data_IF_933900609461
#
_entry.id   IF_933900609461
#
_cell.length_a   1.000
_cell.length_b   1.000
_cell.length_c   1.000
_cell.angle_alpha   90.00
_cell.angle_beta   90.00
_cell.angle_gamma   90.00
#
_symmetry.space_group_name_H-M   'P 1'
#
loop_
_entity.id
_entity.type
_entity.pdbx_description
1 polymer ?
#
# COMPACT_ATOMS: atom_id res chain seq x y z
N UNK A 1 -23.23 4.78 22.97
CA UNK A 1 -24.41 4.17 24.11
C UNK A 1 -25.21 5.68 24.59
N UNK A 2 -26.19 6.07 24.24
CA UNK A 2 -26.83 7.30 24.45
C UNK A 2 -27.83 6.68 25.59
N UNK A 3 -27.56 7.74 27.04
CA UNK A 3 -27.95 7.21 28.37
C UNK A 3 -29.80 7.18 28.89
N UNK A 4 -30.46 7.58 27.57
CA UNK A 4 -32.10 7.66 27.81
C UNK A 4 -33.13 6.39 27.94
N UNK A 5 -32.50 5.33 27.16
CA UNK A 5 -33.21 3.61 27.15
C UNK A 5 -34.24 4.22 26.61
N UNK A 6 -34.76 4.74 25.69
CA UNK A 6 -35.74 5.38 25.05
C UNK A 6 -35.59 4.86 23.47
N UNK A 7 -34.30 4.78 23.18
CA UNK A 7 -34.06 4.03 21.44
C UNK A 7 -32.91 3.41 21.54
N UNK A 8 -33.23 2.11 20.87
CA UNK A 8 -32.18 1.30 20.53
C UNK A 8 -31.98 1.04 18.85
N UNK A 9 -30.69 1.43 18.48
CA UNK A 9 -30.02 1.31 17.04
C UNK A 9 -28.99 0.56 17.01
N UNK A 10 -29.70 -0.86 15.77
CA UNK A 10 -29.04 -1.89 15.45
C UNK A 10 -28.55 -1.84 14.12
N UNK A 11 -26.98 -1.59 13.93
CA UNK A 11 -26.38 -1.39 12.35
C UNK A 11 -26.42 -3.17 12.00
N UNK A 12 -26.74 -2.99 11.04
CA UNK A 12 -25.82 -3.90 10.00
C UNK A 12 -25.74 -3.74 8.47
N UNK A 13 -25.24 -5.02 8.28
CA UNK A 13 -24.49 -4.45 6.56
C UNK A 13 -24.91 -5.94 6.00
N UNK A 14 -25.92 -5.68 4.69
CA UNK A 14 -26.49 -6.58 3.60
C UNK A 14 -26.24 -5.86 2.42
N UNK A 15 -25.95 -6.55 1.29
CA UNK A 15 -25.81 -6.71 -0.06
C UNK A 15 -27.38 -6.23 -0.54
N UNK A 16 -28.33 -6.27 -0.18
CA UNK A 16 -29.73 -6.26 -0.63
C UNK A 16 -30.52 -6.26 0.39
N UNK A 17 -31.75 -5.69 0.23
CA UNK A 17 -32.83 -5.12 1.18
C UNK A 17 -33.61 -6.21 1.62
N UNK A 18 -33.12 -6.31 3.22
CA UNK A 18 -33.99 -7.35 4.10
C UNK A 18 -34.61 -6.36 4.85
N UNK A 19 -35.94 -7.42 4.52
CA UNK A 19 -37.17 -7.18 5.63
C UNK A 19 -37.24 -7.39 7.25
N UNK A 20 -36.61 -6.42 8.00
CA UNK A 20 -36.65 -7.11 9.57
C UNK A 20 -37.98 -6.47 10.26
N UNK A 21 -39.45 -6.39 9.34
CA UNK A 21 -40.89 -6.15 10.42
C UNK A 21 -40.98 -7.23 11.14
N UNK A 22 -40.81 -8.94 11.05
CA UNK A 22 -40.94 -9.52 12.37
C UNK A 22 -39.58 -10.01 13.22
N UNK A 23 -39.38 -8.95 12.95
CA UNK A 23 -37.53 -9.20 14.37
C UNK A 23 -37.62 -8.03 14.88
N UNK A 24 -37.83 -6.56 14.11
CA UNK A 24 -38.27 -5.44 14.98
C UNK A 24 -39.20 -5.71 15.72
N UNK A 25 -40.30 -6.49 15.57
CA UNK A 25 -41.61 -6.99 16.62
C UNK A 25 -41.12 -7.55 17.71
N UNK A 26 -40.21 -8.38 17.73
CA UNK A 26 -39.97 -9.50 18.64
C UNK A 26 -38.70 -8.64 19.49
N UNK A 27 -38.02 -7.94 18.89
CA UNK A 27 -37.18 -6.93 19.91
C UNK A 27 -37.71 -5.78 20.43
N UNK A 28 -38.68 -4.91 20.12
CA UNK A 28 -39.26 -4.29 20.61
C UNK A 28 -40.01 -4.68 21.61
N UNK A 29 -40.36 -5.79 21.42
CA UNK A 29 -41.15 -6.61 22.64
C UNK A 29 -40.32 -7.24 23.90
N UNK A 30 -39.38 -7.85 23.51
CA UNK A 30 -38.25 -8.43 24.19
C UNK A 30 -37.62 -6.91 25.31
N UNK A 31 -37.56 -5.96 24.32
CA UNK A 31 -36.68 -4.76 25.02
C UNK A 31 -37.45 -3.83 25.49
N UNK A 32 -38.99 -3.61 25.37
CA UNK A 32 -39.49 -2.28 25.18
C UNK A 32 -39.31 -0.89 25.39
N UNK A 33 -38.70 -0.77 24.55
CA UNK A 33 -38.03 0.57 23.50
C UNK A 33 -38.13 0.54 22.40
N UNK A 34 -38.18 1.90 21.75
CA UNK A 34 -37.93 1.94 20.17
C UNK A 34 -36.92 1.14 19.58
N UNK A 35 -37.48 0.63 18.49
CA UNK A 35 -36.13 -0.06 17.36
C UNK A 35 -35.63 0.05 16.53
N UNK A 36 -34.32 0.89 16.31
CA UNK A 36 -34.09 1.09 14.76
C UNK A 36 -33.39 0.25 14.06
N UNK A 37 -33.52 -0.31 12.87
CA UNK A 37 -32.63 -1.03 12.41
C UNK A 37 -31.75 0.05 11.01
N UNK A 38 -30.89 0.23 10.89
CA UNK A 38 -29.67 1.26 10.42
C UNK A 38 -28.58 0.48 9.67
N UNK A 39 -28.77 0.45 8.24
CA UNK A 39 -27.82 -0.21 7.33
C UNK A 39 -26.17 0.39 7.05
N UNK A 40 -25.17 0.06 7.20
CA UNK A 40 -24.07 0.77 7.94
C UNK A 40 -23.77 -0.12 5.97
N UNK A 41 -22.51 1.12 5.64
CA UNK A 41 -21.44 0.07 4.93
C UNK A 41 -20.54 -0.89 5.26
N UNK A 42 -19.55 -2.02 4.77
CA UNK A 42 -18.47 -2.86 5.62
C UNK A 42 -17.51 -2.19 5.66
N UNK A 43 -17.14 -0.79 5.15
CA UNK A 43 -16.30 -0.29 6.14
C UNK A 43 -16.47 0.43 7.29
N UNK A 44 -17.84 0.94 7.22
CA UNK A 44 -18.50 1.73 8.61
C UNK A 44 -18.36 0.81 9.60
N UNK A 45 -18.45 -0.89 9.49
CA UNK A 45 -19.08 -2.01 10.25
C UNK A 45 -17.12 -1.93 10.28
N UNK A 46 -16.22 -2.63 9.27
CA UNK A 46 -15.04 -2.21 10.50
C UNK A 46 -14.69 -1.38 11.36
N UNK A 47 -15.07 -0.11 10.91
CA UNK A 47 -14.34 1.17 11.81
C UNK A 47 -15.12 1.00 13.34
N UNK A 48 -15.84 0.60 13.21
CA UNK A 48 -16.89 -0.04 14.46
C UNK A 48 -16.66 -1.22 15.45
N UNK A 49 -16.32 -1.75 14.75
CA UNK A 49 -15.62 -2.83 15.00
C UNK A 49 -14.01 -2.88 15.62
N UNK A 50 -13.23 -1.97 14.83
CA UNK A 50 -12.18 -1.89 15.08
C UNK A 50 -11.11 -2.96 14.76
N UNK A 51 -10.05 -3.16 14.85
CA UNK A 51 -8.67 -3.51 14.41
C UNK A 51 -7.49 -3.38 14.09
N UNK A 52 -6.78 -4.65 13.61
CA UNK A 52 -5.15 -3.78 13.13
C UNK A 52 -5.29 -3.88 11.93
N UNK A 53 -4.73 -3.00 11.10
CA UNK A 53 -4.48 -3.37 9.55
C UNK A 53 -3.14 -3.61 9.57
N UNK A 54 -2.56 -4.42 7.55
CA UNK A 54 -1.92 -4.88 7.46
C UNK A 54 -0.45 -4.33 7.73
N UNK A 55 -0.36 -2.98 8.46
CA UNK A 55 0.71 -1.99 9.08
C UNK A 55 0.70 -2.23 10.14
N UNK A 56 0.47 -3.13 11.20
CA UNK A 56 0.35 -3.29 12.38
C UNK A 56 0.32 -2.34 13.39
N UNK A 57 -0.62 -1.29 12.79
CA UNK A 57 -1.19 -0.42 13.17
C UNK A 57 -3.09 -0.32 13.89
N UNK A 58 -4.00 0.28 14.72
CA UNK A 58 -5.33 0.14 14.37
C UNK A 58 -5.54 0.42 13.27
N UNK A 59 -6.52 0.47 12.91
CA UNK A 59 -7.43 0.69 11.47
C UNK A 59 -7.17 2.54 11.55
N UNK A 60 -7.20 2.74 9.86
CA UNK A 60 -7.37 4.11 9.97
C UNK A 60 -8.88 5.05 10.44
N UNK A 61 -9.44 3.78 9.46
CA UNK A 61 -11.09 4.12 9.90
C UNK A 61 -12.15 4.03 11.05
N UNK A 62 -11.16 3.34 12.25
CA UNK A 62 -11.71 3.07 13.82
C UNK A 62 -10.87 4.48 14.04
N UNK A 63 -10.00 4.84 13.76
CA UNK A 63 -9.40 6.39 14.68
C UNK A 63 -9.37 7.43 14.38
N UNK A 64 -8.69 8.07 13.44
CA UNK A 64 -8.45 9.38 12.92
C UNK A 64 -9.02 10.05 11.41
N UNK A 65 -9.67 8.98 10.66
CA UNK A 65 -9.89 8.72 9.20
C UNK A 65 -11.37 8.30 9.03
N UNK A 66 -12.29 9.75 8.80
CA UNK A 66 -13.84 9.61 8.68
C UNK A 66 -14.42 9.70 7.21
N UNK A 67 -13.81 10.45 6.62
CA UNK A 67 -14.05 10.64 5.14
C UNK A 67 -13.20 9.20 3.83
N UNK A 68 -13.93 8.90 3.56
CA UNK A 68 -13.24 8.00 2.25
C UNK A 68 -13.88 8.31 0.74
N UNK A 69 -12.79 8.48 -0.22
CA UNK A 69 -12.79 8.47 -1.44
C UNK A 69 -13.01 7.31 -2.01
N UNK A 70 -13.62 6.84 -3.44
CA UNK A 70 -13.41 5.61 -3.61
C UNK A 70 -11.85 5.35 -4.16
N UNK A 71 -11.28 4.08 -3.68
CA UNK A 71 -9.82 3.93 -4.42
C UNK A 71 -10.08 2.69 -5.77
N UNK A 72 -9.46 3.42 -6.31
CA UNK A 72 -8.91 2.57 -7.69
C UNK A 72 -7.44 1.45 -7.68
N UNK A 73 -7.12 0.93 -8.59
CA UNK A 73 -6.25 0.27 -8.69
C UNK A 73 -5.33 0.55 -9.28
N UNK A 74 -6.06 2.11 -9.92
CA UNK A 74 -4.14 3.19 -10.55
C UNK A 74 -3.54 3.73 -9.24
N UNK A 75 -3.74 3.80 -7.92
CA UNK A 75 -3.42 3.92 -7.05
C UNK A 75 -1.87 3.05 -6.55
N UNK A 76 -2.61 2.07 -6.88
CA UNK A 76 -1.44 0.52 -6.68
C UNK A 76 -0.39 1.06 -7.54
N UNK A 77 -0.78 1.18 -8.91
CA UNK A 77 -0.20 1.04 -9.69
C UNK A 77 1.67 2.34 -9.99
N UNK A 78 0.64 3.49 -9.57
CA UNK A 78 1.60 4.31 -9.08
C UNK A 78 2.21 4.51 -8.05
N UNK A 79 1.96 3.26 -7.33
CA UNK A 79 2.49 3.10 -5.73
C UNK A 79 3.66 2.22 -6.22
N UNK A 80 4.06 1.20 -7.77
CA UNK A 80 4.40 0.17 -8.14
C UNK A 80 4.44 -1.04 -7.42
N UNK A 81 3.02 -1.31 -6.43
CA UNK A 81 2.02 -2.36 -5.88
C UNK A 81 2.19 -3.23 -7.04
N UNK A 82 2.10 -4.81 -6.04
CA UNK A 82 1.53 -5.71 -6.87
C UNK A 82 -0.11 -5.63 -6.86
N UNK A 83 -0.31 -5.68 -7.73
CA UNK A 83 -1.86 -6.04 -8.20
C UNK A 83 -2.63 -6.96 -7.59
N UNK A 84 -2.37 -7.83 -6.96
CA UNK A 84 -3.15 -9.12 -6.23
C UNK A 84 -3.91 -8.32 -5.33
N UNK A 85 -5.19 -9.09 -5.81
CA UNK A 85 -6.24 -8.51 -4.67
C UNK A 85 -5.87 -8.59 -3.11
N UNK A 86 -5.66 -9.94 -2.89
CA UNK A 86 -5.67 -10.23 -1.44
C UNK A 86 -4.66 -9.32 -0.92
N UNK A 87 -3.34 -8.74 -1.35
CA UNK A 87 -2.62 -7.76 -0.52
C UNK A 87 -2.86 -6.70 -0.61
N UNK A 88 -3.91 -6.15 -1.75
CA UNK A 88 -4.47 -4.59 -1.89
C UNK A 88 -5.66 -4.48 -1.12
N UNK A 89 -6.34 -5.73 -0.70
CA UNK A 89 -7.99 -5.31 0.65
C UNK A 89 -6.89 -5.02 1.30
N UNK A 90 -8.29 -3.96 1.97
CA UNK A 90 -7.90 -3.78 3.97
C UNK A 90 -9.20 -5.01 4.38
N UNK A 91 -9.28 -4.89 6.10
CA UNK A 91 -9.89 -5.32 7.06
C UNK A 91 -11.46 -5.18 6.19
N UNK A 92 -11.94 -4.82 5.66
CA UNK A 92 -13.35 -4.39 5.28
C UNK A 92 -13.60 -5.03 3.61
N UNK A 93 -12.97 -5.66 3.28
CA UNK A 93 -12.79 -6.51 2.17
C UNK A 93 -12.98 -5.50 0.62
N UNK A 94 -12.51 -4.40 0.78
CA UNK A 94 -12.12 -3.35 -0.20
C UNK A 94 -10.57 -2.54 -0.13
N UNK A 95 -10.56 -2.32 -1.29
CA UNK A 95 -9.20 -1.42 -1.30
C UNK A 95 -8.89 -1.06 -0.21
N UNK A 96 -7.49 -0.82 0.01
CA UNK A 96 -6.52 0.03 1.20
C UNK A 96 -7.29 1.74 1.00
N UNK A 97 -7.60 2.18 1.93
CA UNK A 97 -7.57 3.69 2.03
C UNK A 97 -6.53 4.10 2.03
N UNK A 98 -5.59 3.68 2.59
CA UNK A 98 -3.97 4.15 2.50
C UNK A 98 -3.60 4.65 0.97
N UNK A 99 -3.79 3.89 0.15
CA UNK A 99 -3.29 4.04 -1.11
C UNK A 99 -4.05 4.88 -1.65
N UNK A 100 -5.20 5.74 -1.56
CA UNK A 100 -5.51 7.35 -1.58
C UNK A 100 -4.69 8.15 -0.50
N UNK A 101 -4.26 8.16 0.75
CA UNK A 101 -3.86 8.43 1.78
C UNK A 101 -2.29 9.31 1.13
N UNK A 102 -1.12 8.34 0.86
CA UNK A 102 0.29 8.13 0.46
C UNK A 102 0.57 8.51 -0.94
N UNK A 103 -0.52 8.51 -1.89
CA UNK A 103 -0.89 8.63 -3.14
C UNK A 103 0.36 10.09 -3.60
N UNK A 104 0.00 11.33 -2.71
CA UNK A 104 0.38 12.30 -3.11
C UNK A 104 1.75 12.20 -3.17
N UNK A 105 2.01 12.02 -1.70
CA UNK A 105 3.24 11.92 -1.74
C UNK A 105 4.39 10.99 -2.42
N UNK A 106 3.59 9.91 -3.08
CA UNK A 106 4.86 9.24 -3.94
C UNK A 106 4.86 10.11 -5.30
N UNK A 107 3.61 10.66 -5.36
CA UNK A 107 3.48 11.22 -6.94
C UNK A 107 4.52 12.56 -6.64
N UNK A 108 5.02 13.18 -5.33
CA UNK A 108 5.99 14.43 -5.31
C UNK A 108 7.18 13.74 -5.36
N UNK A 109 7.17 12.58 -4.80
CA UNK A 109 8.68 11.94 -4.45
C UNK A 109 9.46 11.58 -6.19
N UNK A 110 8.30 10.75 -6.74
CA UNK A 110 8.73 10.24 -8.07
C UNK A 110 8.88 11.50 -8.87
N UNK A 111 8.38 12.62 -9.03
CA UNK A 111 8.98 14.23 -9.63
C UNK A 111 10.49 14.25 -9.18
N UNK A 112 11.16 13.71 -7.97
CA UNK A 112 12.10 14.00 -7.73
C UNK A 112 13.64 13.40 -8.42
N UNK A 113 12.63 12.21 -9.31
CA UNK A 113 13.69 10.92 -9.71
C UNK A 113 13.97 11.03 -11.21
N UNK A 114 15.29 11.04 -11.44
CA UNK A 114 15.95 11.05 -12.86
C UNK A 114 15.24 10.19 -13.89
N UNK A 115 15.26 10.93 -15.14
CA UNK A 115 14.75 9.77 -15.90
C UNK A 115 15.01 7.97 -16.24
N UNK A 116 14.50 6.95 -15.82
CA UNK A 116 14.75 5.60 -16.31
C UNK A 116 15.88 5.20 -17.01
N UNK A 117 15.43 5.70 -18.06
CA UNK A 117 16.20 5.31 -19.68
C UNK A 117 17.60 6.10 -19.72
N UNK A 118 18.19 6.72 -18.11
CA UNK A 118 19.55 7.62 -18.69
C UNK A 118 20.15 6.19 -17.77
N UNK A 119 21.24 5.52 -18.94
CA UNK A 119 22.09 5.02 -18.21
C UNK A 119 23.45 5.29 -17.95
N UNK A 120 23.99 5.18 -16.62
CA UNK A 120 24.59 5.94 -16.08
C UNK A 120 26.10 5.18 -16.74
N UNK A 121 26.92 6.19 -16.77
CA UNK A 121 28.81 5.71 -17.43
C UNK A 121 29.57 6.07 -16.23
N UNK A 122 30.23 4.82 -16.01
CA UNK A 122 31.42 4.99 -14.86
C UNK A 122 33.00 4.41 -15.80
N UNK A 123 34.13 4.89 -15.11
CA UNK A 123 35.19 3.79 -15.72
C UNK A 123 34.92 2.29 -15.99
N UNK A 124 34.64 1.98 -14.92
CA UNK A 124 34.51 0.24 -14.38
C UNK A 124 33.23 -0.22 -15.91
N UNK A 125 32.13 0.32 -16.40
CA UNK A 125 31.31 0.17 -17.64
C UNK A 125 30.16 1.04 -16.89
N UNK A 126 28.73 0.79 -18.37
CA UNK A 126 27.66 1.39 -18.18
C UNK A 126 26.86 0.58 -17.18
N UNK A 127 25.81 1.12 -16.43
CA UNK A 127 25.34 0.86 -15.71
C UNK A 127 23.51 0.95 -15.95
N UNK A 128 22.55 0.22 -16.31
CA UNK A 128 21.27 -0.01 -16.57
C UNK A 128 20.54 0.05 -15.57
N UNK A 129 19.11 0.84 -15.18
CA UNK A 129 18.36 1.00 -14.31
C UNK A 129 17.79 -0.10 -14.21
N UNK A 130 17.53 -0.75 -12.96
CA UNK A 130 16.24 -2.21 -12.73
C UNK A 130 15.29 -1.61 -11.95
N UNK A 131 15.34 -1.45 -10.67
CA UNK A 131 14.44 -1.16 -10.25
C UNK A 131 14.38 0.44 -9.24
N UNK A 132 13.59 0.46 -8.55
CA UNK A 132 13.29 1.81 -7.63
C UNK A 132 12.70 1.75 -6.81
N UNK A 133 13.33 2.45 -5.38
CA UNK A 133 12.33 2.08 -3.81
C UNK A 133 11.77 4.04 -3.95
N UNK A 134 10.90 4.07 -4.52
CA UNK A 134 10.57 5.31 -3.92
C UNK A 134 10.42 6.09 -2.50
N UNK A 135 9.78 5.16 -1.51
CA UNK A 135 10.15 5.98 -0.15
C UNK A 135 11.38 5.94 0.37
N UNK A 136 12.38 4.96 -0.16
CA UNK A 136 13.45 5.56 0.34
C UNK A 136 14.20 6.62 -0.16
N UNK A 137 13.69 6.87 -1.36
CA UNK A 137 14.40 7.50 -2.57
C UNK A 137 15.98 7.00 -3.00
N UNK A 138 15.58 5.62 -3.84
CA UNK A 138 17.21 4.74 -3.91
C UNK A 138 16.61 4.09 -5.25
N UNK A 139 17.41 4.47 -5.93
CA UNK A 139 17.50 3.32 -7.58
C UNK A 139 18.31 2.65 -7.28
N UNK A 140 17.86 1.30 -7.91
CA UNK A 140 18.69 0.42 -8.29
C UNK A 140 19.61 -0.24 -9.82
N UNK A 141 20.73 -0.09 -9.88
CA UNK A 141 21.37 -0.57 -11.03
C UNK A 141 22.18 -1.71 -11.00
N UNK A 142 22.63 -1.86 -12.24
CA UNK A 142 23.34 -3.12 -12.35
C UNK A 142 24.26 -2.99 -13.63
N UNK A 143 25.30 -3.07 -13.59
CA UNK A 143 26.11 -3.28 -14.94
C UNK A 143 25.89 -4.17 -15.71
N UNK A 144 26.00 -3.36 -17.36
CA UNK A 144 25.94 -4.34 -18.25
C UNK A 144 26.39 -5.95 -18.27
N UNK A 145 28.01 -5.40 -17.66
CA UNK A 145 28.91 -7.04 -18.14
C UNK A 145 28.59 -7.68 -16.62
N UNK A 146 27.87 -7.13 -15.57
CA UNK A 146 27.26 -8.46 -14.52
C UNK A 146 25.70 -7.74 -14.08
N UNK A 147 24.77 -8.41 -14.88
CA UNK A 147 23.52 -8.14 -14.41
C UNK A 147 22.47 -8.37 -13.28
N UNK A 148 23.19 -9.44 -12.43
CA UNK A 148 23.06 -10.27 -11.13
C UNK A 148 23.26 -9.63 -10.38
N UNK A 149 24.19 -8.51 -9.91
CA UNK A 149 25.02 -7.87 -9.00
C UNK A 149 23.73 -6.28 -9.27
N UNK A 150 23.44 -6.23 -8.31
CA UNK A 150 22.40 -4.93 -8.33
C UNK A 150 22.95 -3.99 -7.39
N UNK A 151 22.59 -2.60 -7.46
CA UNK A 151 23.41 -1.95 -6.11
C UNK A 151 22.65 -0.69 -6.05
N UNK A 152 22.09 -0.44 -4.70
CA UNK A 152 21.22 0.49 -4.26
C UNK A 152 22.14 1.60 -4.60
N UNK A 153 21.91 2.80 -5.24
CA UNK A 153 22.25 4.13 -5.43
C UNK A 153 21.06 5.30 -4.95
N UNK A 154 21.46 6.13 -3.91
CA UNK A 154 20.62 7.59 -3.25
C UNK A 154 20.40 8.40 -4.80
N UNK A 155 19.01 8.85 -4.58
CA UNK A 155 18.43 9.58 -5.85
C UNK A 155 19.54 10.95 -6.38
N UNK A 156 19.81 11.32 -5.47
CA UNK A 156 20.82 12.44 -5.00
C UNK A 156 21.89 12.12 -5.82
N UNK A 157 22.62 11.28 -5.48
CA UNK A 157 23.94 10.36 -5.82
C UNK A 157 23.64 10.08 -7.70
N UNK A 158 22.77 9.76 -8.02
CA UNK A 158 22.65 9.29 -8.91
C UNK A 158 22.51 10.84 -9.66
N UNK A 159 22.04 11.30 -9.86
CA UNK A 159 21.60 12.80 -10.18
C UNK A 159 23.21 13.18 -10.47
N UNK A 160 24.12 13.35 -9.31
CA UNK A 160 25.50 13.56 -9.61
C UNK A 160 25.93 13.14 -10.29
N UNK A 161 25.72 11.75 -10.73
CA UNK A 161 26.92 11.22 -11.60
C UNK A 161 26.08 11.42 -13.04
N UNK A 162 24.62 11.40 -13.42
CA UNK A 162 24.12 12.42 -14.59
C UNK A 162 24.84 13.82 -14.85
N UNK A 163 25.18 14.89 -13.30
CA UNK A 163 25.67 15.56 -14.02
C UNK A 163 27.38 15.89 -14.56
N UNK A 164 27.75 15.02 -14.03
CA UNK A 164 29.30 14.52 -14.16
C UNK A 164 29.67 13.51 -15.22
N UNK A 165 27.94 12.82 -15.85
CA UNK A 165 27.91 11.79 -17.00
C UNK A 165 28.07 13.19 -18.32
N UNK A 166 27.18 14.36 -18.36
CA UNK A 166 26.80 15.39 -18.86
C UNK A 166 28.27 16.37 -19.21
N UNK A 167 29.01 16.43 -18.17
CA UNK A 167 30.16 16.81 -18.03
C UNK A 167 31.35 16.17 -18.43
N UNK A 168 30.96 14.84 -19.43
CA UNK A 168 32.07 13.77 -20.10
C UNK A 168 33.09 13.31 -18.48
N UNK A 169 32.87 13.70 -17.33
CA UNK A 169 33.74 13.30 -16.31
C UNK A 169 32.43 11.82 -15.56
N UNK A 170 33.74 10.91 -15.77
CA UNK A 170 33.19 9.38 -15.61
C UNK A 170 34.11 9.10 -13.96
N UNK A 171 33.18 8.77 -12.87
CA UNK A 171 33.37 8.43 -12.17
C UNK A 171 34.05 6.63 -11.85
N UNK A 172 34.41 6.69 -11.00
CA UNK A 172 35.73 5.23 -11.13
C UNK A 172 34.82 3.61 -11.14
N UNK A 173 34.06 4.00 -10.09
CA UNK A 173 32.94 2.54 -10.06
C UNK A 173 31.59 3.28 -9.25
N UNK A 174 30.33 2.48 -9.55
CA UNK A 174 28.90 2.90 -8.74
C UNK A 174 28.89 2.47 -7.24
N UNK A 175 29.74 1.57 -6.66
CA UNK A 175 30.11 0.83 -6.00
C UNK A 175 30.08 1.81 -4.90
N UNK A 176 31.27 2.94 -4.40
CA UNK A 176 31.59 4.08 -3.93
C UNK A 176 30.10 5.01 -3.39
N UNK A 177 29.29 4.79 -4.14
CA UNK A 177 28.10 5.11 -3.67
C UNK A 177 27.08 4.57 -3.67
N UNK A 178 27.15 3.18 -3.60
CA UNK A 178 25.99 2.39 -3.63
C UNK A 178 25.82 2.22 -1.61
N UNK A 179 24.33 2.07 -1.57
CA UNK A 179 24.22 2.19 -0.15
C UNK A 179 24.14 0.27 0.39
N UNK A 180 23.43 -0.22 -0.16
CA UNK A 180 23.51 -1.52 -0.27
C UNK A 180 23.50 -2.31 -1.44
N UNK A 181 23.86 -3.80 -1.65
CA UNK A 181 24.42 -4.31 -2.66
C UNK A 181 23.51 -5.91 -2.29
N UNK A 182 22.54 -6.24 -3.74
CA UNK A 182 21.95 -7.49 -3.18
C UNK A 182 22.38 -8.22 -5.02
N UNK A 183 22.76 -9.61 -4.23
CA UNK A 183 23.21 -10.41 -5.58
C UNK A 183 21.49 -10.80 -5.67
N UNK A 184 20.90 -11.42 -6.87
CA UNK A 184 19.70 -11.97 -7.35
C UNK A 184 20.10 -13.26 -7.00
N UNK A 185 19.51 -13.52 -5.88
CA UNK A 185 19.14 -15.21 -5.46
C UNK A 185 17.76 -15.53 -6.59
N UNK A 186 18.32 -16.38 -7.47
CA UNK A 186 17.14 -17.16 -8.07
C UNK A 186 16.27 -17.77 -7.15
N UNK A 187 14.88 -17.66 -6.40
CA UNK A 187 13.77 -17.67 -5.84
C UNK A 187 12.68 -17.30 -6.73
N UNK A 188 12.73 -19.15 -6.79
CA UNK A 188 11.37 -19.72 -7.45
C UNK A 188 10.21 -18.48 -6.87
N UNK A 189 9.29 -18.33 -8.02
CA UNK A 189 7.77 -17.71 -7.14
C UNK A 189 7.28 -19.07 -6.76
N UNK A 190 7.89 -20.00 -5.94
CA UNK A 190 6.61 -21.20 -5.32
C UNK A 190 5.88 -20.62 -4.27
N UNK A 191 4.68 -20.43 -4.72
CA UNK A 191 3.67 -20.22 -3.73
C UNK A 191 3.68 -20.97 -2.65
N UNK A 192 3.65 -20.72 -1.75
CA UNK A 192 3.70 -21.41 -0.46
C UNK A 192 2.45 -20.51 0.63
N UNK A 193 1.10 -20.71 0.18
CA UNK A 193 0.29 -20.70 1.03
C UNK A 193 0.42 -22.26 2.02
N UNK A 194 1.14 -22.35 2.77
CA UNK A 194 1.20 -23.57 4.02
C UNK A 194 0.92 -23.29 5.38
N UNK A 195 -0.02 -22.37 5.77
CA UNK A 195 -0.45 -22.02 6.83
C UNK A 195 -1.86 -22.72 7.02
N UNK A 196 -2.90 -23.21 6.14
CA UNK A 196 -4.17 -23.50 6.37
C UNK A 196 -4.02 -25.06 6.89
N UNK A 197 -2.74 -25.41 7.51
CA UNK A 197 -3.38 -27.07 7.58
C UNK A 197 -2.88 -27.19 9.26
N UNK A 198 -3.04 -26.34 9.88
CA UNK A 198 -3.26 -26.03 11.15
C UNK A 198 -3.85 -25.70 11.86
N UNK A 199 -5.41 -25.17 11.87
CA UNK A 199 -6.35 -24.25 12.46
C UNK A 199 -7.34 -25.60 11.97
#
# INVERSE_FOLDING_TARGET
>A
YQGDKTKAVFYYTAEERVDFRELIKKLAEAFRIRIEMRQIGVRQEAAKLGGIGSCGRELCCSSWMSSFQSVSTNSARIQQLSLNPQKLAGQCGKLKCCLNYEIDNYIETLQSFPDNRIRLKTKKGRASYVKSDVLKKMMWYAYEDDPNNIMAIPVDKVNEIIELNNKKKYPADLEMFARQKEQKSHVEAGDVDDLAQYI
#
